data_IF_237281499281
#
_entry.id   IF_237281499281
#
_cell.length_a   1.000
_cell.length_b   1.000
_cell.length_c   1.000
_cell.angle_alpha   90.00
_cell.angle_beta   90.00
_cell.angle_gamma   90.00
#
_symmetry.space_group_name_H-M   'P 1'
#
loop_
_entity.id
_entity.type
_entity.pdbx_description
1 polymer ?
#
# COMPACT_ATOMS: atom_id res chain seq x y z
N UNK A 1 -8.62 17.31 -12.06
CA UNK A 1 -7.32 18.25 -11.30
C UNK A 1 -5.74 17.04 -11.70
N UNK A 2 -5.19 17.82 -12.52
CA UNK A 2 -3.91 17.14 -12.72
C UNK A 2 -3.19 17.49 -12.01
N UNK A 3 -2.11 16.56 -11.01
CA UNK A 3 -1.26 16.65 -10.35
C UNK A 3 0.23 15.51 -11.09
N UNK A 4 1.13 16.09 -10.62
CA UNK A 4 2.75 15.27 -11.11
C UNK A 4 3.20 14.01 -10.10
N UNK A 5 3.41 13.05 -9.91
CA UNK A 5 4.33 12.59 -8.99
C UNK A 5 6.08 12.69 -9.13
N UNK A 6 6.74 13.41 -8.14
CA UNK A 6 8.13 13.73 -8.69
C UNK A 6 8.38 12.36 -7.41
N UNK A 7 9.52 11.45 -7.87
CA UNK A 7 10.52 10.17 -7.40
C UNK A 7 11.74 11.41 -7.21
N UNK A 8 12.17 11.18 -5.94
CA UNK A 8 13.61 11.87 -5.55
C UNK A 8 14.40 10.74 -5.11
N UNK A 9 15.49 10.37 -5.86
CA UNK A 9 16.18 9.51 -4.67
C UNK A 9 17.34 8.83 -5.61
N UNK A 10 18.37 8.21 -4.86
CA UNK A 10 19.93 8.36 -6.06
C UNK A 10 19.81 6.96 -6.76
N UNK A 11 20.64 6.99 -7.76
CA UNK A 11 20.86 5.38 -8.35
C UNK A 11 22.38 4.83 -8.43
N UNK A 12 22.74 3.97 -8.14
CA UNK A 12 24.24 3.29 -8.12
C UNK A 12 23.80 2.19 -9.82
N UNK A 13 25.05 2.43 -10.39
CA UNK A 13 24.84 1.32 -11.71
C UNK A 13 23.37 1.31 -12.37
N UNK A 14 22.36 2.53 -12.08
CA UNK A 14 21.44 2.48 -12.90
C UNK A 14 20.44 1.74 -12.27
N UNK A 15 20.93 1.40 -10.87
CA UNK A 15 19.69 1.18 -9.88
C UNK A 15 19.27 1.89 -8.47
N UNK A 16 18.21 1.90 -8.17
CA UNK A 16 17.83 2.87 -7.05
C UNK A 16 18.76 1.80 -5.37
N UNK A 17 19.29 2.91 -5.24
CA UNK A 17 19.78 3.21 -3.61
C UNK A 17 19.44 4.04 -2.70
N UNK A 18 19.60 3.51 -1.62
CA UNK A 18 19.42 4.90 0.00
C UNK A 18 18.08 5.49 -0.36
N UNK A 19 17.71 6.65 0.15
CA UNK A 19 16.38 7.05 0.67
C UNK A 19 16.11 7.32 -0.52
N UNK A 20 14.45 7.10 -0.90
CA UNK A 20 13.27 7.80 -1.91
C UNK A 20 12.30 8.06 -1.53
N UNK A 21 11.88 9.28 -1.96
CA UNK A 21 10.66 10.14 -1.79
C UNK A 21 9.79 10.58 -2.73
N UNK A 22 8.79 9.95 -2.70
CA UNK A 22 7.68 10.33 -3.31
C UNK A 22 6.71 11.44 -3.03
N UNK A 23 6.86 12.26 -4.01
CA UNK A 23 5.99 13.82 -3.89
C UNK A 23 4.84 14.20 -4.72
N UNK A 24 3.87 14.90 -5.06
CA UNK A 24 2.77 14.35 -5.07
C UNK A 24 3.41 16.79 -5.08
N UNK A 25 3.50 17.18 -6.85
CA UNK A 25 3.12 18.36 -7.28
C UNK A 25 1.63 18.49 -7.77
N UNK A 26 0.81 19.80 -7.08
CA UNK A 26 -0.05 20.76 -7.41
C UNK A 26 0.05 22.17 -8.14
N UNK A 27 -0.31 22.63 -8.40
CA UNK A 27 -0.20 23.63 -9.30
C UNK A 27 0.38 24.94 -7.83
N UNK A 28 0.00 24.82 -6.69
CA UNK A 28 1.27 25.95 -6.22
C UNK A 28 1.66 25.28 -4.61
N UNK A 29 2.24 23.81 -4.92
CA UNK A 29 2.39 22.86 -3.74
C UNK A 29 3.16 21.53 -4.13
N UNK A 30 4.11 21.38 -2.67
CA UNK A 30 4.77 20.12 -3.35
C UNK A 30 4.90 19.40 -1.92
N UNK A 31 3.97 18.44 -1.81
CA UNK A 31 3.87 17.54 -0.81
C UNK A 31 4.18 15.87 -0.48
N UNK A 32 5.22 15.72 0.11
CA UNK A 32 5.46 14.30 0.32
C UNK A 32 4.62 13.34 0.71
N UNK A 33 4.68 12.24 0.11
CA UNK A 33 3.61 11.64 -0.05
C UNK A 33 3.44 9.97 0.17
N UNK A 34 5.31 9.67 0.20
CA UNK A 34 5.59 8.40 0.31
C UNK A 34 6.84 8.55 0.40
N UNK A 35 7.71 7.05 -0.60
CA UNK A 35 8.39 6.96 -0.20
C UNK A 35 9.29 5.64 0.62
N UNK A 36 10.49 5.43 1.11
CA UNK A 36 11.10 4.37 1.96
C UNK A 36 12.75 4.32 1.56
N UNK A 37 13.36 2.78 1.83
CA UNK A 37 14.68 2.91 1.53
C UNK A 37 15.07 1.37 0.92
N UNK A 38 15.72 1.96 0.05
CA UNK A 38 16.42 0.48 -1.08
C UNK A 38 17.97 0.22 -0.02
N UNK A 39 18.17 -0.98 -0.27
CA UNK A 39 19.74 -1.22 -0.01
C UNK A 39 20.89 -0.46 -0.54
N UNK A 40 21.80 -0.35 0.32
CA UNK A 40 22.74 0.33 -0.51
C UNK A 40 23.64 -1.03 -1.78
N UNK A 41 23.46 -1.78 -1.90
CA UNK A 41 24.27 -3.59 -2.80
C UNK A 41 24.11 -3.18 -4.04
N UNK A 42 22.51 -1.93 -4.28
CA UNK A 42 22.15 -1.84 -5.51
C UNK A 42 21.84 -2.99 -6.56
N UNK A 43 20.76 -3.72 -6.06
CA UNK A 43 19.77 -4.38 -6.24
C UNK A 43 18.90 -4.18 -6.05
N UNK A 44 18.05 -3.04 -5.62
CA UNK A 44 16.80 -2.53 -5.40
C UNK A 44 16.13 -2.91 -4.33
N UNK A 45 16.78 -3.70 -3.91
CA UNK A 45 15.37 -4.59 -2.42
C UNK A 45 15.14 -3.16 -1.54
N UNK A 46 14.00 -3.70 -1.42
CA UNK A 46 13.18 -2.32 -0.23
C UNK A 46 13.63 -2.99 0.67
N UNK A 47 13.79 -2.66 1.77
CA UNK A 47 14.25 -2.70 3.07
C UNK A 47 13.73 -1.20 4.30
N UNK A 48 13.50 -1.55 5.56
CA UNK A 48 12.83 -1.28 6.64
C UNK A 48 11.37 -0.24 6.40
N UNK A 49 10.52 0.69 6.73
CA UNK A 49 8.87 1.58 6.34
C UNK A 49 9.45 1.88 4.99
N UNK A 50 8.00 1.64 4.33
CA UNK A 50 7.84 2.06 3.19
C UNK A 50 6.26 2.60 3.41
N UNK A 51 6.10 3.82 2.46
CA UNK A 51 4.63 4.37 2.34
C UNK A 51 4.55 4.13 0.84
N UNK A 52 3.79 3.27 -0.02
CA UNK A 52 3.58 2.93 -0.96
C UNK A 52 2.39 3.84 -1.82
N UNK A 53 2.65 4.39 -2.88
CA UNK A 53 0.61 4.32 -3.70
C UNK A 53 0.53 3.62 -4.17
N UNK A 54 -1.21 4.02 -4.58
CA UNK A 54 -1.58 3.10 -4.52
C UNK A 54 -1.69 2.83 -6.91
N UNK A 55 -0.78 1.98 -7.07
CA UNK A 55 -0.44 2.14 -8.79
C UNK A 55 -2.00 1.65 -9.72
N UNK A 56 -2.43 0.81 -9.25
CA UNK A 56 -3.94 0.60 -9.56
C UNK A 56 -4.80 1.84 -9.86
N UNK A 57 -5.07 2.67 -8.60
CA UNK A 57 -5.99 4.15 -9.02
C UNK A 57 -4.88 5.18 -9.64
N UNK A 58 -4.44 5.06 -10.94
CA UNK A 58 -3.53 6.01 -11.52
C UNK A 58 -3.87 7.24 -11.31
N UNK A 59 -5.48 7.88 -10.69
CA UNK A 59 -5.46 9.07 -10.36
C UNK A 59 -5.90 9.14 -8.94
N UNK A 60 -5.54 8.30 -7.84
CA UNK A 60 -5.87 8.74 -6.84
C UNK A 60 -4.44 8.27 -5.90
N UNK A 61 -3.73 9.43 -5.78
CA UNK A 61 -2.73 9.52 -4.76
C UNK A 61 -3.40 9.91 -3.37
N UNK A 62 -4.37 9.96 -2.99
CA UNK A 62 -4.85 9.84 -1.65
C UNK A 62 -5.24 8.34 -0.92
N UNK A 63 -4.76 7.37 -1.72
CA UNK A 63 -4.98 5.87 -0.76
C UNK A 63 -3.03 5.49 -0.85
N UNK A 64 -2.20 5.21 0.25
CA UNK A 64 -1.50 4.64 0.65
C UNK A 64 -1.41 3.48 1.40
N UNK A 65 0.19 2.91 1.34
CA UNK A 65 -0.14 1.47 1.39
C UNK A 65 1.22 1.62 2.89
N UNK A 66 1.03 1.42 3.91
CA UNK A 66 2.54 1.94 5.09
C UNK A 66 2.84 0.43 5.43
N UNK A 67 4.06 0.18 5.64
CA UNK A 67 4.52 -1.09 6.23
C UNK A 67 6.13 -1.76 6.22
N UNK A 68 6.51 -2.36 6.56
CA UNK A 68 7.58 -2.98 6.49
C UNK A 68 8.00 -3.78 5.12
N UNK A 69 9.14 -3.47 5.01
CA UNK A 69 9.85 -4.76 4.22
C UNK A 69 11.43 -5.14 4.59
N UNK A 70 11.25 -6.40 4.60
CA UNK A 70 12.65 -7.12 5.01
C UNK A 70 13.47 -7.96 3.54
N UNK A 71 13.97 -7.83 2.82
CA UNK A 71 14.91 -8.33 2.05
C UNK A 71 13.84 -8.37 0.85
N UNK A 72 13.11 -7.05 0.20
CA UNK A 72 12.28 -6.92 -0.86
C UNK A 72 11.04 -7.39 -0.58
N UNK A 73 10.60 -8.08 0.93
CA UNK A 73 9.17 -8.56 0.71
C UNK A 73 8.65 -8.13 1.73
N UNK A 74 7.24 -7.86 1.76
CA UNK A 74 6.40 -7.20 2.54
C UNK A 74 6.45 -8.11 3.88
N UNK A 75 6.44 -7.12 5.52
CA UNK A 75 6.46 -8.26 6.72
C UNK A 75 5.33 -7.33 7.54
N UNK A 76 5.05 -8.55 8.36
CA UNK A 76 4.36 -7.56 9.76
C UNK A 76 2.72 -6.88 9.14
N UNK A 77 2.82 -5.80 9.98
CA UNK A 77 1.65 -5.22 9.68
C UNK A 77 1.64 -3.97 8.98
N UNK A 78 0.57 -3.79 7.73
CA UNK A 78 0.39 -3.70 6.53
C UNK A 78 -0.99 -2.39 7.16
N UNK A 79 -0.78 -1.15 6.96
CA UNK A 79 -1.83 -0.61 6.86
C UNK A 79 -2.20 0.30 5.42
N UNK A 80 -3.47 0.29 5.00
CA UNK A 80 -4.08 0.99 3.96
C UNK A 80 -4.85 2.14 4.60
N UNK A 81 -4.54 3.20 4.15
CA UNK A 81 -4.18 4.40 4.34
C UNK A 81 -5.47 5.23 2.85
N UNK A 82 -6.62 5.82 3.23
CA UNK A 82 -6.89 7.09 2.35
C UNK A 82 -6.83 8.40 3.67
N UNK A 83 -6.39 9.76 2.40
CA UNK A 83 -5.78 10.65 3.06
C UNK A 83 -5.21 10.42 4.89
N UNK A 84 -4.55 9.89 5.03
CA UNK A 84 -3.69 9.16 6.26
C UNK A 84 -4.96 8.64 7.49
N UNK A 85 -5.81 8.54 6.82
CA UNK A 85 -6.70 7.46 7.59
C UNK A 85 -6.58 6.24 7.45
N UNK A 86 -6.40 5.04 8.48
CA UNK A 86 -6.46 3.71 8.26
C UNK A 86 -8.05 3.44 7.97
N UNK A 87 -7.81 2.67 7.04
CA UNK A 87 -9.74 1.97 5.99
C UNK A 87 -9.02 0.62 5.63
N UNK A 88 -7.97 0.06 5.79
CA UNK A 88 -7.79 -1.44 5.53
C UNK A 88 -6.33 -1.89 6.27
N UNK A 89 -5.91 -2.84 5.51
CA UNK A 89 -4.57 -3.35 5.66
C UNK A 89 -4.43 -4.78 6.61
N UNK A 90 -3.86 -5.74 7.09
CA UNK A 90 -3.85 -6.78 7.50
C UNK A 90 -2.15 -7.10 7.75
N UNK A 91 -1.39 -8.08 7.83
CA UNK A 91 -0.51 -8.61 8.39
C UNK A 91 0.19 -9.54 7.74
N UNK A 92 1.22 -9.10 7.04
CA UNK A 92 2.43 -10.41 6.42
C UNK A 92 3.48 -11.64 7.53
N UNK A 93 3.52 -12.52 6.37
CA UNK A 93 4.28 -13.16 7.49
C UNK A 93 5.56 -13.16 7.88
N UNK A 94 6.25 -12.68 8.89
CA UNK A 94 7.13 -12.31 9.53
C UNK A 94 8.67 -12.93 9.28
N UNK A 95 8.40 -14.76 8.61
CA UNK A 95 9.20 -14.82 8.04
C UNK A 95 9.80 -14.60 7.13
N UNK A 96 8.90 -13.48 6.36
CA UNK A 96 9.80 -12.90 5.01
C UNK A 96 9.48 -13.34 3.68
N UNK A 97 8.20 -14.55 3.87
CA UNK A 97 7.64 -14.86 2.26
C UNK A 97 6.68 -14.01 1.66
N UNK A 98 6.55 -12.72 2.19
CA UNK A 98 5.42 -11.80 1.75
C UNK A 98 4.15 -12.40 1.48
N UNK A 99 3.64 -13.42 2.27
CA UNK A 99 2.46 -14.35 2.62
C UNK A 99 1.57 -13.49 3.58
N UNK A 100 0.56 -12.99 2.80
CA UNK A 100 -0.60 -12.37 4.01
C UNK A 100 -1.07 -13.36 4.76
N UNK A 101 -1.18 -12.92 6.17
CA UNK A 101 -1.82 -14.19 7.30
C UNK A 101 -2.73 -13.06 7.77
N UNK A 102 -3.56 -14.38 8.83
CA UNK A 102 -4.59 -14.18 9.84
C UNK A 102 -5.88 -13.08 8.82
N UNK A 103 -6.10 -11.93 9.67
CA UNK A 103 -7.45 -11.32 9.22
C UNK A 103 -6.70 -9.94 8.48
N UNK A 104 -8.14 -9.57 7.24
CA UNK A 104 -7.13 -8.87 6.22
C UNK A 104 -8.76 -7.80 5.65
N UNK A 105 -8.46 -6.66 5.52
CA UNK A 105 -9.46 -5.55 5.00
C UNK A 105 -8.91 -5.03 4.05
N UNK A 106 -8.99 -5.41 2.69
CA UNK A 106 -8.51 -5.07 1.31
C UNK A 106 -10.20 -4.03 1.11
N UNK A 107 -9.13 -3.25 -0.31
CA UNK A 107 -10.20 -2.02 -0.94
C UNK A 107 -10.67 -3.11 -2.19
N UNK A 108 -11.90 -2.53 -2.59
CA UNK A 108 -12.75 -3.00 -3.60
C UNK A 108 -12.12 -2.06 -4.88
N UNK A 109 -11.62 -2.81 -5.96
CA UNK A 109 -10.85 -2.09 -7.21
C UNK A 109 -12.56 -1.69 -7.58
N UNK A 110 -12.54 -0.46 -8.54
CA UNK A 110 -13.43 -0.43 -9.70
C UNK A 110 -14.59 0.92 -9.31
N UNK A 111 -14.53 1.19 -8.45
CA UNK A 111 -15.49 2.73 -7.89
C UNK A 111 -14.68 3.75 -8.01
N UNK A 112 -15.07 4.73 -9.03
CA UNK A 112 -13.97 6.03 -9.59
C UNK A 112 -13.91 6.96 -8.95
N UNK A 113 -15.15 6.80 -7.44
CA UNK A 113 -14.19 7.84 -6.57
C UNK A 113 -14.64 7.14 -5.55
N UNK A 114 -13.73 7.28 -4.16
CA UNK A 114 -13.85 7.09 -3.29
C UNK A 114 -13.59 5.37 -3.10
N UNK A 115 -12.84 4.79 -1.83
CA UNK A 115 -12.72 3.23 -1.70
C UNK A 115 -14.26 3.24 -0.89
N UNK A 116 -15.88 2.63 -1.43
CA UNK A 116 -16.61 3.12 -0.91
C UNK A 116 -17.05 1.46 -0.47
N UNK A 117 -16.23 -0.04 -1.00
CA UNK A 117 -15.83 -1.01 -1.08
C UNK A 117 -15.09 -1.47 -0.10
N UNK A 118 -15.22 -2.43 1.33
CA UNK A 118 -13.83 -3.08 1.62
C UNK A 118 -14.46 -4.62 1.48
N UNK A 119 -13.66 -5.39 1.66
CA UNK A 119 -13.63 -6.83 1.51
C UNK A 119 -12.88 -6.74 3.14
N UNK A 120 -13.50 -8.19 3.72
CA UNK A 120 -12.80 -8.34 5.06
C UNK A 120 -12.86 -10.32 5.20
N UNK A 121 -11.76 -10.41 5.60
CA UNK A 121 -11.68 -11.73 5.69
C UNK A 121 -10.11 -12.75 6.10
N UNK A 122 -10.20 -13.73 5.90
CA UNK A 122 -9.03 -14.26 6.24
C UNK A 122 -8.21 -14.83 4.98
N UNK A 123 -6.92 -14.88 5.60
CA UNK A 123 -5.48 -15.53 4.89
C UNK A 123 -4.96 -16.30 5.21
N UNK A 124 -4.36 -17.85 5.30
CA UNK A 124 -3.40 -18.83 5.38
C UNK A 124 -2.63 -19.01 3.94
N UNK A 125 -1.17 -18.37 4.22
CA UNK A 125 -0.09 -18.49 3.74
C UNK A 125 -0.40 -18.08 2.15
N UNK A 126 -1.14 -16.70 2.32
CA UNK A 126 -1.34 -16.05 0.89
C UNK A 126 -2.75 -16.26 0.67
N UNK A 127 -3.17 -17.19 1.01
CA UNK A 127 -4.95 -17.91 0.17
C UNK A 127 -5.89 -17.27 1.05
N UNK A 128 -7.04 -16.46 0.19
CA UNK A 128 -8.04 -16.17 0.99
C UNK A 128 -8.81 -17.42 1.28
N UNK A 129 -9.42 -17.67 2.55
CA UNK A 129 -9.68 -18.46 3.19
C UNK A 129 -10.89 -18.09 3.78
N UNK A 130 -12.02 -19.19 3.97
CA UNK A 130 -13.50 -18.92 4.80
C UNK A 130 -14.28 -17.85 3.80
N UNK A 131 -14.95 -16.92 4.83
CA UNK A 131 -16.04 -16.27 4.81
C UNK A 131 -15.16 -14.56 4.80
N UNK A 132 -15.74 -13.89 3.32
CA UNK A 132 -15.21 -12.27 3.30
C UNK A 132 -16.74 -11.60 3.20
N UNK A 133 -16.35 -10.66 3.97
CA UNK A 133 -17.72 -9.93 4.09
C UNK A 133 -17.39 -8.63 3.58
N UNK A 134 -18.21 -8.26 2.87
CA UNK A 134 -18.11 -7.25 1.90
C UNK A 134 -19.13 -5.67 2.82
N UNK A 135 -18.30 -4.36 2.89
CA UNK A 135 -18.46 -2.98 3.87
C UNK A 135 -18.85 -1.94 2.91
N UNK A 136 -19.63 -1.86 2.87
CA UNK A 136 -20.14 -0.52 2.55
C UNK A 136 -19.36 0.85 3.24
N UNK A 137 -18.97 2.13 3.12
CA UNK A 137 -18.43 2.97 4.18
C UNK A 137 -19.94 3.88 4.34
N UNK A 138 -20.74 3.54 3.42
CA UNK A 138 -22.14 4.83 3.23
C UNK A 138 -23.31 4.02 3.93
N UNK A 139 -23.47 2.55 4.40
CA UNK A 139 -24.32 2.01 5.11
C UNK A 139 -24.51 0.70 4.88
N UNK A 140 -24.88 -0.22 5.93
CA UNK A 140 -24.38 -1.41 6.41
C UNK A 140 -24.62 -2.49 5.62
N UNK A 141 -23.86 -3.93 6.00
CA UNK A 141 -23.64 -4.50 5.30
C UNK A 141 -24.45 -5.26 4.17
N UNK A 142 -24.04 -5.68 2.90
CA UNK A 142 -24.24 -7.08 2.29
C UNK A 142 -23.46 -8.48 2.70
N UNK A 143 -24.33 -9.12 2.77
CA UNK A 143 -23.24 -10.63 2.91
C UNK A 143 -23.47 -11.14 1.77
N UNK A 144 -23.09 -11.28 0.51
CA UNK A 144 -22.46 -12.50 -0.41
C UNK A 144 -22.06 -14.07 0.07
N UNK A 145 -22.46 -15.18 0.14
CA UNK A 145 -22.22 -16.01 0.48
C UNK A 145 -21.49 -16.98 -0.78
#
# INVERSE_FOLDING_TARGET
MDFQIILDGQYKNGKKVGKWNFFRKNYNDIEKIGGGQYDEGGDEIKINQWVELNEELKDDSRVTYKGEYHNGKKIGNWDVLYYGKKIGGGVYDKRGNGCKIGNWIELIEGSNDIPKVTFSGEYQNGIKVGRWDIFNFNNRMQIIV
#
